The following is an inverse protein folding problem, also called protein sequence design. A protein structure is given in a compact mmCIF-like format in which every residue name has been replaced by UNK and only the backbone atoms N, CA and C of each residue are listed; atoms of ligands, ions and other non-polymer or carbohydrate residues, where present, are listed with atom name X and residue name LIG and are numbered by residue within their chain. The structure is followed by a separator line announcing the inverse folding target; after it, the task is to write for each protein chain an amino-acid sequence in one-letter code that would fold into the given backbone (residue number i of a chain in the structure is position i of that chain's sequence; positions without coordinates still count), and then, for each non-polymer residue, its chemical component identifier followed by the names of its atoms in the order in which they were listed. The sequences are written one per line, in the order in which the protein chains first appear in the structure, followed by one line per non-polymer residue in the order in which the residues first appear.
data_IF_011877139431
#
_entry.id   IF_011877139431
#
_cell.length_a   1.000
_cell.length_b   1.000
_cell.length_c   1.000
_cell.angle_alpha   90.00
_cell.angle_beta   90.00
_cell.angle_gamma   90.00
#
_symmetry.space_group_name_H-M   'P 1'
#
loop_
_entity.id
_entity.type
_entity.pdbx_description
1 polymer ?
#
# COMPACT_ATOMS: atom_id res chain seq x y z
N UNK A 1 33.12 4.48 -73.07
CA UNK A 1 31.52 5.42 -73.30
C UNK A 1 30.86 4.07 -72.15
N UNK A 2 30.45 4.40 -71.21
CA UNK A 2 29.99 5.87 -70.87
C UNK A 2 28.73 5.36 -70.27
N UNK A 3 28.88 5.19 -69.05
CA UNK A 3 27.43 5.15 -67.70
C UNK A 3 27.28 5.70 -66.82
N UNK A 4 26.94 6.80 -66.16
CA UNK A 4 27.19 7.29 -65.28
C UNK A 4 25.84 6.64 -63.88
N UNK A 5 26.20 6.43 -62.93
CA UNK A 5 25.48 5.66 -61.85
C UNK A 5 25.14 7.42 -61.34
N UNK A 6 23.70 7.76 -61.17
CA UNK A 6 23.35 8.86 -60.31
C UNK A 6 22.83 8.18 -58.52
N UNK A 7 23.99 8.70 -58.00
CA UNK A 7 23.43 8.59 -57.13
C UNK A 7 22.51 9.31 -56.05
N UNK A 8 21.03 8.69 -55.72
CA UNK A 8 19.94 9.67 -54.92
C UNK A 8 20.29 9.67 -53.85
N UNK A 9 20.64 10.30 -53.43
CA UNK A 9 20.42 10.53 -51.84
C UNK A 9 19.55 10.97 -51.17
N UNK A 10 18.81 10.18 -50.30
CA UNK A 10 17.87 10.77 -49.61
C UNK A 10 17.84 11.17 -48.44
N UNK A 11 17.04 12.13 -48.98
CA UNK A 11 16.83 13.69 -48.04
C UNK A 11 15.86 13.64 -47.01
N UNK A 12 16.24 12.59 -45.90
CA UNK A 12 15.53 12.02 -45.02
C UNK A 12 16.24 11.97 -43.63
N UNK A 13 17.63 12.88 -43.67
CA UNK A 13 18.07 12.86 -42.24
C UNK A 13 18.26 13.84 -41.74
N UNK A 14 16.98 15.18 -42.24
CA UNK A 14 17.37 16.82 -41.46
C UNK A 14 15.99 16.77 -41.01
N UNK A 15 14.63 16.38 -40.65
CA UNK A 15 13.54 16.23 -40.47
C UNK A 15 14.12 15.47 -38.85
N UNK A 16 14.54 14.45 -39.04
CA UNK A 16 14.13 13.87 -37.59
C UNK A 16 14.99 13.99 -36.51
N UNK A 17 15.93 15.04 -36.87
CA UNK A 17 17.09 15.55 -35.72
C UNK A 17 16.38 17.02 -34.98
N UNK A 18 15.31 17.62 -35.66
CA UNK A 18 14.90 18.44 -34.86
C UNK A 18 13.96 18.94 -34.48
N UNK A 19 13.59 17.27 -34.26
CA UNK A 19 11.95 16.82 -33.41
C UNK A 19 12.54 16.57 -32.33
N UNK A 20 13.67 16.16 -31.75
CA UNK A 20 14.20 15.53 -30.47
C UNK A 20 14.78 16.76 -29.71
N UNK A 21 14.95 17.81 -29.73
CA UNK A 21 15.25 18.81 -28.71
C UNK A 21 14.45 19.80 -28.34
N UNK A 22 13.15 19.80 -28.69
CA UNK A 22 12.22 20.49 -27.74
C UNK A 22 11.85 20.05 -26.19
N UNK A 23 12.10 21.24 -25.45
CA UNK A 23 11.60 21.19 -23.84
C UNK A 23 10.32 20.49 -23.43
N UNK A 24 9.28 20.61 -24.34
CA UNK A 24 7.89 19.83 -24.28
C UNK A 24 8.17 18.10 -24.20
N UNK A 25 9.03 17.90 -25.60
CA UNK A 25 9.22 16.66 -25.82
C UNK A 25 10.61 15.75 -24.82
N UNK A 26 11.26 16.28 -24.35
CA UNK A 26 11.99 16.42 -23.01
C UNK A 26 11.31 15.89 -21.49
N UNK A 27 10.28 17.44 -21.27
CA UNK A 27 9.26 17.15 -20.70
C UNK A 27 8.33 15.91 -20.53
N UNK A 28 7.49 15.78 -21.89
CA UNK A 28 6.99 14.72 -22.21
C UNK A 28 7.61 13.22 -22.23
N UNK A 29 8.69 12.94 -22.61
CA UNK A 29 9.53 11.89 -22.40
C UNK A 29 9.76 11.65 -20.54
N UNK A 30 9.82 12.54 -19.90
CA UNK A 30 10.35 12.61 -18.75
C UNK A 30 9.16 12.51 -17.71
N UNK A 31 8.21 12.56 -18.04
CA UNK A 31 6.66 12.36 -17.49
C UNK A 31 6.19 10.96 -18.25
N UNK A 32 6.18 10.80 -19.19
CA UNK A 32 5.98 9.45 -19.96
C UNK A 32 7.13 8.00 -19.13
N UNK A 33 7.84 8.67 -18.83
CA UNK A 33 9.15 7.84 -18.09
C UNK A 33 9.11 7.80 -16.91
N UNK A 34 8.50 9.32 -15.87
CA UNK A 34 8.12 9.41 -14.68
C UNK A 34 6.65 8.17 -14.42
N UNK A 35 5.88 8.64 -15.23
CA UNK A 35 4.71 7.75 -15.24
C UNK A 35 4.41 6.13 -15.36
N UNK A 36 5.63 5.92 -16.73
CA UNK A 36 5.99 4.38 -16.79
C UNK A 36 6.82 3.84 -15.88
N UNK A 37 7.64 4.38 -14.98
CA UNK A 37 8.12 4.24 -13.74
C UNK A 37 7.08 4.05 -12.52
N UNK A 38 6.27 5.14 -12.41
CA UNK A 38 5.42 4.41 -11.41
C UNK A 38 4.01 3.44 -11.34
N UNK A 39 4.02 2.76 -12.97
CA UNK A 39 3.62 1.73 -13.27
C UNK A 39 4.40 0.64 -12.68
N UNK A 40 4.58 0.31 -11.60
CA UNK A 40 5.56 -0.14 -10.47
C UNK A 40 5.13 -1.93 -10.85
N UNK A 41 3.44 -2.20 -11.44
CA UNK A 41 3.25 -3.15 -12.08
C UNK A 41 4.15 -3.72 -13.65
N UNK A 42 5.21 -3.10 -13.77
CA UNK A 42 6.14 -3.26 -14.90
C UNK A 42 7.34 -3.42 -14.40
N UNK A 43 7.65 -2.97 -13.40
CA UNK A 43 8.95 -2.83 -12.51
C UNK A 43 9.46 -5.00 -11.94
N UNK A 44 8.26 -5.19 -11.24
CA UNK A 44 8.31 -6.84 -11.64
C UNK A 44 7.72 -6.85 -12.94
N UNK A 45 9.09 -7.09 -13.65
CA UNK A 45 8.39 -8.03 -15.46
C UNK A 45 7.33 -9.14 -14.60
N UNK A 46 6.17 -8.78 -14.80
CA UNK A 46 4.84 -10.04 -15.02
C UNK A 46 5.20 -11.25 -15.28
N UNK A 47 5.61 -12.04 -14.08
CA UNK A 47 6.60 -12.91 -14.18
C UNK A 47 5.60 -13.87 -14.82
N UNK A 48 5.92 -14.47 -16.03
CA UNK A 48 5.09 -15.38 -17.11
C UNK A 48 4.31 -16.28 -16.41
N UNK A 49 4.80 -17.26 -15.56
CA UNK A 49 4.02 -17.82 -14.95
C UNK A 49 3.09 -17.24 -13.94
N UNK A 50 3.24 -15.92 -13.00
CA UNK A 50 2.25 -15.25 -12.73
C UNK A 50 0.75 -14.68 -13.99
N UNK A 51 0.80 -14.86 -15.04
CA UNK A 51 0.34 -14.50 -16.17
C UNK A 51 -0.44 -15.35 -16.77
N UNK A 52 0.27 -16.61 -17.02
CA UNK A 52 -0.17 -18.16 -17.29
C UNK A 52 -0.71 -18.29 -16.33
N UNK A 53 -1.05 -18.19 -14.68
CA UNK A 53 -1.40 -18.72 -13.86
C UNK A 53 -2.87 -17.72 -13.84
N UNK A 54 -3.06 -16.29 -14.31
CA UNK A 54 -4.17 -15.42 -14.09
C UNK A 54 -4.65 -16.46 -15.50
N UNK A 55 -4.37 -16.35 -16.57
CA UNK A 55 -4.83 -16.94 -17.42
C UNK A 55 -6.04 -18.16 -17.38
N UNK A 56 -5.39 -19.30 -16.58
CA UNK A 56 -5.49 -20.65 -16.54
C UNK A 56 -6.74 -20.47 -15.76
N UNK A 57 -6.69 -19.45 -14.34
CA UNK A 57 -7.43 -19.13 -13.15
C UNK A 57 -8.98 -18.13 -14.17
N UNK A 58 -8.60 -17.17 -14.94
CA UNK A 58 -9.85 -16.91 -15.49
C UNK A 58 -10.56 -18.06 -16.85
N UNK A 59 -9.80 -18.85 -17.33
CA UNK A 59 -10.71 -19.91 -18.53
C UNK A 59 -11.37 -21.12 -17.66
N UNK A 60 -10.46 -21.56 -16.42
CA UNK A 60 -11.04 -22.41 -15.14
C UNK A 60 -12.25 -21.86 -14.42
N UNK A 61 -12.18 -20.44 -14.35
CA UNK A 61 -13.46 -20.27 -12.50
C UNK A 61 -14.48 -19.27 -13.57
N UNK A 62 -15.36 -19.60 -12.58
CA UNK A 62 -16.44 -18.55 -13.44
C UNK A 62 -16.60 -17.21 -12.76
N UNK A 63 -16.95 -16.27 -13.60
CA UNK A 63 -17.18 -14.80 -13.14
C UNK A 63 -17.93 -14.69 -12.05
N UNK A 64 -18.69 -15.58 -11.53
CA UNK A 64 -19.49 -15.60 -10.23
C UNK A 64 -18.62 -15.82 -9.16
N UNK A 65 -17.56 -17.12 -9.11
CA UNK A 65 -16.36 -17.16 -7.97
C UNK A 65 -15.41 -15.79 -8.18
N UNK A 66 -15.15 -15.06 -9.11
CA UNK A 66 -13.98 -13.65 -9.07
C UNK A 66 -14.70 -12.71 -8.50
N UNK A 67 -16.36 -12.51 -8.94
CA UNK A 67 -16.79 -11.53 -8.08
C UNK A 67 -16.41 -11.93 -6.69
N UNK A 68 -17.31 -13.29 -6.15
CA UNK A 68 -17.42 -13.73 -4.66
C UNK A 68 -16.07 -13.74 -4.12
N UNK A 69 -15.01 -13.53 -4.44
CA UNK A 69 -13.36 -13.15 -4.09
C UNK A 69 -13.28 -12.12 -3.52
N UNK A 70 -13.40 -11.34 -4.55
CA UNK A 70 -13.72 -9.75 -4.61
C UNK A 70 -14.44 -9.39 -3.37
N UNK A 71 -15.43 -9.68 -3.09
CA UNK A 71 -16.63 -9.10 -2.56
C UNK A 71 -16.24 -9.54 -1.16
N UNK A 72 -16.01 -10.96 -0.57
CA UNK A 72 -15.99 -11.78 0.23
C UNK A 72 -14.45 -11.06 0.92
N UNK A 73 -13.54 -11.09 0.79
CA UNK A 73 -12.03 -11.12 0.49
C UNK A 73 -11.76 -10.15 2.04
N UNK A 74 -12.59 -8.84 1.69
CA UNK A 74 -12.63 -7.45 2.89
C UNK A 74 -13.37 -7.89 3.93
N UNK A 75 -14.63 -8.83 3.56
CA UNK A 75 -15.36 -8.81 4.94
C UNK A 75 -15.04 -9.10 6.05
N UNK A 76 -14.06 -9.99 6.55
CA UNK A 76 -13.40 -10.48 7.54
C UNK A 76 -12.56 -9.05 8.56
N UNK A 77 -12.31 -8.74 7.52
CA UNK A 77 -11.31 -7.16 7.70
C UNK A 77 -12.47 -5.84 8.35
N UNK A 78 -13.37 -5.94 7.51
CA UNK A 78 -14.63 -5.03 7.87
C UNK A 78 -15.20 -5.34 8.96
N UNK A 79 -15.56 -7.19 9.51
CA UNK A 79 -16.19 -7.30 10.76
C UNK A 79 -15.36 -6.92 11.75
N UNK A 80 -14.01 -7.33 11.37
CA UNK A 80 -12.81 -7.56 12.67
C UNK A 80 -13.45 -5.53 13.00
N UNK A 81 -13.18 -4.66 12.52
CA UNK A 81 -12.99 -3.45 12.88
C UNK A 81 -14.15 -3.04 13.03
N UNK A 82 -15.55 -3.68 12.91
CA UNK A 82 -16.95 -3.18 13.05
C UNK A 82 -17.03 -3.75 14.56
N UNK A 83 -16.47 -4.93 14.72
CA UNK A 83 -16.85 -5.51 16.05
C UNK A 83 -16.09 -4.77 17.44
N UNK A 84 -14.82 -4.15 16.59
CA UNK A 84 -13.84 -3.41 17.82
C UNK A 84 -14.69 -2.14 18.21
N UNK A 85 -15.19 -1.56 16.95
CA UNK A 85 -16.43 -0.23 17.11
C UNK A 85 -17.66 -0.34 17.84
N UNK A 86 -17.90 -1.50 18.11
CA UNK A 86 -18.88 -1.86 19.24
C UNK A 86 -18.50 -1.88 20.46
N UNK A 87 -17.22 -1.22 21.11
CA UNK A 87 -17.00 -1.39 22.19
C UNK A 87 -17.12 0.04 22.65
N UNK A 88 -18.22 0.48 23.17
CA UNK A 88 -18.68 1.80 23.66
C UNK A 88 -17.56 2.84 24.50
N UNK A 89 -17.33 3.68 24.04
CA UNK A 89 -16.17 4.59 24.62
C UNK A 89 -16.82 5.94 25.75
N UNK A 90 -16.94 6.45 26.44
CA UNK A 90 -17.03 7.17 26.99
C UNK A 90 -16.54 8.54 26.80
N UNK A 91 -17.56 9.90 27.18
CA UNK A 91 -16.94 11.35 27.21
C UNK A 91 -15.15 11.09 27.20
N UNK A 92 -14.55 11.65 26.06
CA UNK A 92 -13.21 11.74 26.59
C UNK A 92 -12.68 13.08 27.96
N UNK A 93 -13.86 13.67 28.47
CA UNK A 93 -13.32 14.64 29.84
C UNK A 93 -13.53 13.80 30.87
N UNK A 94 -14.18 13.17 30.57
CA UNK A 94 -13.72 12.12 32.57
C UNK A 94 -12.91 11.28 32.54
N UNK A 95 -11.87 11.66 31.53
CA UNK A 95 -10.21 11.25 32.27
C UNK A 95 -9.97 9.81 31.34
N UNK A 96 -8.80 9.40 31.37
CA UNK A 96 -8.06 7.97 30.99
C UNK A 96 -8.85 7.35 31.67
N UNK A 97 -8.65 7.10 32.74
CA UNK A 97 -9.43 6.14 33.78
C UNK A 97 -10.51 5.78 33.73
N UNK A 98 -11.79 6.77 33.40
CA UNK A 98 -12.84 6.29 33.13
C UNK A 98 -12.92 5.65 31.82
N UNK A 99 -12.17 6.14 30.59
CA UNK A 99 -12.02 5.35 29.50
C UNK A 99 -11.82 4.06 29.67
N UNK A 100 -11.71 2.84 30.08
CA UNK A 100 -11.26 1.52 30.24
C UNK A 100 -11.74 0.67 28.64
N UNK A 101 -12.56 1.05 28.12
CA UNK A 101 -13.05 0.40 26.78
C UNK A 101 -12.30 1.13 26.03
N UNK A 102 -11.63 2.30 25.73
CA UNK A 102 -10.84 3.00 25.00
C UNK A 102 -9.30 2.29 25.14
N UNK A 103 -9.19 2.01 26.18
CA UNK A 103 -7.45 0.89 26.11
C UNK A 103 -7.65 -0.92 25.69
N UNK A 104 -8.87 -1.49 25.82
CA UNK A 104 -9.44 -2.39 25.22
C UNK A 104 -9.12 -2.71 23.52
N UNK A 105 -10.29 -1.47 23.34
CA UNK A 105 -10.48 -1.04 21.83
C UNK A 105 -9.03 -0.68 21.16
N UNK A 106 -7.63 -0.34 22.10
CA UNK A 106 -6.33 0.20 21.36
C UNK A 106 -5.57 -1.09 21.41
N UNK A 107 -6.24 -2.14 22.48
CA UNK A 107 -5.39 -3.77 22.45
C UNK A 107 -5.55 -4.60 21.30
N UNK A 108 -6.87 -4.30 21.16
CA UNK A 108 -7.67 -5.28 20.06
C UNK A 108 -7.05 -4.53 18.45
N UNK A 109 -7.35 -3.29 18.47
CA UNK A 109 -6.73 -2.53 17.41
C UNK A 109 -5.12 -2.51 16.68
N UNK A 110 -4.11 -2.51 17.84
CA UNK A 110 -2.77 -2.91 17.96
C UNK A 110 -2.36 -4.38 17.49
N UNK A 111 -3.24 -5.39 18.17
CA UNK A 111 -2.87 -6.64 18.23
C UNK A 111 -3.20 -7.16 17.04
N UNK A 112 -4.25 -6.56 16.08
CA UNK A 112 -4.72 -6.81 15.00
C UNK A 112 -4.46 -6.21 13.39
N UNK A 113 -3.76 -5.20 13.77
CA UNK A 113 -2.68 -4.19 12.88
C UNK A 113 -1.57 -5.43 13.11
N UNK A 114 -0.82 -5.45 14.02
CA UNK A 114 0.60 -6.34 13.99
C UNK A 114 0.72 -7.71 13.69
N UNK A 115 -0.76 -8.34 13.73
CA UNK A 115 -1.06 -9.50 13.17
C UNK A 115 -1.27 -9.09 11.19
N UNK A 116 -1.38 -7.92 10.65
CA UNK A 116 -1.73 -8.30 9.52
C UNK A 116 -0.70 -7.74 8.80
N UNK A 117 0.47 -6.78 9.58
CA UNK A 117 1.87 -6.53 9.60
C UNK A 117 2.58 -7.86 9.20
N UNK A 118 2.67 -8.81 10.49
CA UNK A 118 3.27 -10.18 10.28
C UNK A 118 2.86 -10.86 9.29
N UNK A 119 1.54 -11.02 8.83
CA UNK A 119 1.32 -11.56 7.83
C UNK A 119 2.00 -11.58 6.26
N UNK A 120 1.70 -10.13 6.37
CA UNK A 120 3.17 -9.42 5.20
C UNK A 120 4.12 -9.79 5.28
N UNK A 121 5.35 -9.62 5.94
CA UNK A 121 6.22 -10.06 6.81
C UNK A 121 6.83 -11.59 5.96
N UNK A 122 5.66 -12.59 6.64
CA UNK A 122 5.50 -14.08 6.19
C UNK A 122 5.40 -14.56 5.11
N UNK A 123 4.63 -14.00 4.01
CA UNK A 123 4.52 -13.91 2.86
C UNK A 123 5.11 -13.51 1.84
N UNK A 124 6.81 -13.24 2.46
CA UNK A 124 7.69 -12.81 1.12
C UNK A 124 9.19 -13.13 2.20
N UNK A 125 9.25 -13.11 3.07
CA UNK A 125 10.36 -14.16 4.04
C UNK A 125 10.65 -16.03 3.76
N UNK A 126 11.51 -16.24 4.04
CA UNK A 126 11.91 -17.55 4.01
C UNK A 126 10.77 -18.28 4.83
N UNK A 127 9.57 -19.03 4.31
CA UNK A 127 8.56 -20.36 4.17
C UNK A 127 9.70 -20.84 5.79
N UNK A 128 8.56 -21.21 6.87
CA UNK A 128 8.97 -21.64 7.69
C UNK A 128 9.83 -21.08 9.14
N UNK A 129 10.60 -19.27 8.45
CA UNK A 129 11.50 -18.57 9.30
C UNK A 129 10.36 -18.27 10.79
N UNK A 130 8.99 -17.77 10.58
CA UNK A 130 8.20 -17.86 11.57
C UNK A 130 7.27 -18.53 11.82
N UNK A 131 6.82 -19.12 13.02
CA UNK A 131 5.54 -19.92 13.23
C UNK A 131 4.40 -19.20 13.40
N UNK A 132 3.12 -19.85 13.78
CA UNK A 132 2.06 -19.17 13.77
C UNK A 132 1.68 -18.28 15.21
N UNK A 133 2.38 -19.52 16.52
CA UNK A 133 2.60 -19.08 17.68
C UNK A 133 3.83 -17.60 17.93
N UNK A 134 4.18 -17.71 16.79
CA UNK A 134 5.49 -16.87 16.89
C UNK A 134 5.06 -15.64 16.49
N UNK A 135 3.91 -15.27 15.37
CA UNK A 135 3.28 -14.74 14.77
C UNK A 135 2.39 -13.71 15.96
N UNK A 136 1.47 -14.82 16.76
CA UNK A 136 0.96 -14.16 17.87
C UNK A 136 1.72 -13.37 18.97
N UNK A 137 2.76 -14.32 19.44
CA UNK A 137 4.06 -13.77 20.29
C UNK A 137 4.12 -12.00 20.07
N UNK A 138 4.56 -12.09 18.46
CA UNK A 138 5.11 -10.59 17.86
C UNK A 138 4.01 -9.59 18.09
N UNK A 139 2.34 -10.26 18.00
CA UNK A 139 1.41 -9.32 17.30
C UNK A 139 1.31 -9.31 19.26
N UNK A 140 0.84 -9.81 19.97
CA UNK A 140 0.63 -9.55 21.32
C UNK A 140 1.65 -8.39 22.10
N UNK A 141 3.07 -8.94 22.09
CA UNK A 141 3.74 -7.94 22.82
C UNK A 141 4.07 -7.24 22.29
N UNK A 142 3.78 -6.48 20.65
CA UNK A 142 3.52 -5.18 20.22
C UNK A 142 2.36 -4.75 21.05
N UNK A 143 0.86 -4.77 20.93
CA UNK A 143 0.18 -4.74 21.63
C UNK A 143 0.18 -4.00 22.54
N UNK A 144 0.76 -4.64 23.47
CA UNK A 144 0.73 -4.61 24.89
C UNK A 144 1.66 -3.36 25.04
N UNK A 145 2.96 -3.78 24.49
CA UNK A 145 4.18 -2.72 24.81
C UNK A 145 3.04 -1.13 24.33
N UNK A 146 2.58 -1.17 22.89
CA UNK A 146 1.88 0.11 22.89
C UNK A 146 0.92 0.42 23.46
N UNK A 147 0.07 -0.09 24.02
CA UNK A 147 -0.85 0.34 25.19
C UNK A 147 -0.40 0.74 26.43
N UNK A 148 0.27 -0.05 26.68
CA UNK A 148 0.90 0.43 28.27
C UNK A 148 2.16 1.65 27.87
N UNK A 149 2.29 2.14 27.44
CA UNK A 149 3.11 3.34 26.67
C UNK A 149 1.73 4.42 26.87
N UNK A 150 0.84 3.67 25.59
CA UNK A 150 -0.25 5.19 25.94
C UNK A 150 -0.87 5.38 26.85
N UNK A 151 -0.97 4.45 27.98
CA UNK A 151 -1.53 4.82 29.11
C UNK A 151 -0.77 5.76 29.78
N UNK A 152 0.86 5.41 30.33
CA UNK A 152 1.56 5.95 30.65
C UNK A 152 1.73 7.38 30.34
N UNK A 153 1.59 7.58 28.96
CA UNK A 153 1.72 8.89 27.97
C UNK A 153 0.59 9.49 28.82
N UNK A 154 -1.28 8.84 28.28
CA UNK A 154 -1.74 9.77 28.98
C UNK A 154 -1.97 9.78 30.48
N UNK A 155 -0.86 9.21 31.46
CA UNK A 155 -1.65 9.34 32.82
C UNK A 155 -0.55 10.84 33.06
N UNK A 156 0.72 10.92 32.45
CA UNK A 156 1.45 11.82 32.68
C UNK A 156 1.58 13.07 32.05
N UNK A 157 0.75 13.36 30.60
CA UNK A 157 0.50 14.47 30.00
C UNK A 157 -0.90 15.10 29.99
N UNK A 158 -1.62 14.36 29.32
CA UNK A 158 -2.90 14.98 28.92
C UNK A 158 -3.96 13.88 28.39
N UNK A 159 -4.98 14.14 28.35
CA UNK A 159 -5.87 13.08 27.83
C UNK A 159 -7.06 14.36 27.36
N UNK A 160 -8.09 13.39 25.92
CA UNK A 160 -6.79 12.55 25.10
C UNK A 160 -5.69 13.28 24.61
N UNK A 161 -4.86 12.48 24.42
CA UNK A 161 -2.78 12.88 24.22
C UNK A 161 -3.10 13.85 22.77
N UNK A 162 -2.77 14.58 22.97
CA UNK A 162 -2.35 15.60 21.53
C UNK A 162 -2.02 14.91 20.52
N UNK A 163 -2.47 14.71 19.20
CA UNK A 163 -1.58 13.76 18.28
C UNK A 163 -1.33 12.75 18.70
N UNK A 164 -1.66 12.07 19.36
CA UNK A 164 -1.78 10.91 20.01
C UNK A 164 -1.37 9.23 19.04
N UNK A 165 -2.23 9.38 17.59
CA UNK A 165 -2.13 8.61 16.58
C UNK A 165 -1.08 8.52 15.98
N UNK A 166 -0.44 10.06 15.83
CA UNK A 166 0.93 10.34 15.28
C UNK A 166 2.33 9.83 16.06
N UNK A 167 2.05 10.46 17.29
CA UNK A 167 2.87 10.10 18.19
C UNK A 167 3.04 8.60 18.41
N UNK A 168 2.11 7.60 18.40
CA UNK A 168 1.98 6.12 18.70
C UNK A 168 2.38 5.21 17.53
N UNK A 169 3.01 5.88 15.77
CA UNK A 169 3.16 5.13 14.87
C UNK A 169 4.80 4.39 15.04
N UNK A 170 5.64 5.21 15.41
CA UNK A 170 6.90 5.41 16.25
C UNK A 170 7.45 4.71 17.35
N UNK A 171 6.79 4.43 18.06
CA UNK A 171 6.66 3.42 19.53
C UNK A 171 5.99 1.74 18.69
N UNK A 172 5.11 1.62 17.71
CA UNK A 172 4.32 0.85 17.47
C UNK A 172 5.08 -0.04 16.78
N UNK A 173 6.09 0.59 15.50
CA UNK A 173 6.72 0.49 14.78
C UNK A 173 8.40 -0.09 15.25
N UNK A 174 8.74 0.48 15.83
CA UNK A 174 10.07 -0.03 17.17
C UNK A 174 9.18 -1.19 18.07
N UNK A 175 8.16 -1.55 18.74
CA UNK A 175 8.30 -2.77 19.35
C UNK A 175 8.02 -4.04 18.61
N UNK A 176 6.97 -3.64 17.02
CA UNK A 176 6.95 -4.37 16.32
C UNK A 176 8.45 -5.31 15.48
N UNK A 177 8.93 -4.43 15.39
CA UNK A 177 10.73 -4.90 14.86
C UNK A 177 11.05 -5.52 16.33
N UNK A 178 11.31 -4.84 17.48
CA UNK A 178 11.85 -5.57 18.27
C UNK A 178 11.72 -7.16 18.54
N UNK A 179 9.87 -7.00 18.81
CA UNK A 179 9.49 -8.57 18.86
C UNK A 179 9.89 -9.45 17.34
N UNK A 180 9.37 -9.00 16.93
CA UNK A 180 9.85 -9.74 15.82
C UNK A 180 11.63 -10.40 15.47
N UNK A 181 12.56 -9.33 15.81
CA UNK A 181 13.74 -9.69 16.18
C UNK A 181 14.43 -10.82 17.17
N UNK A 182 13.12 -10.72 18.37
CA UNK A 182 13.40 -11.52 19.55
C UNK A 182 12.74 -12.63 19.24
N UNK A 183 11.88 -13.14 18.58
CA UNK A 183 11.24 -14.25 17.99
C UNK A 183 11.76 -14.82 16.85
N UNK A 184 12.14 -14.37 15.72
CA UNK A 184 13.46 -14.84 14.65
C UNK A 184 14.79 -15.16 15.72
N UNK A 185 15.10 -14.49 16.47
CA UNK A 185 15.97 -14.28 17.08
C UNK A 185 17.30 -14.16 16.35
N UNK A 186 17.64 -13.36 17.11
CA UNK A 186 19.50 -12.43 16.55
C UNK A 186 20.42 -13.44 16.27
N UNK A 187 20.75 -14.51 16.13
CA UNK A 187 21.35 -15.09 15.79
C UNK A 187 21.16 -15.73 14.55
N UNK A 188 19.93 -16.13 14.42
CA UNK A 188 19.58 -16.60 12.81
C UNK A 188 19.06 -14.93 11.89
N UNK A 189 19.10 -14.00 12.46
CA UNK A 189 19.47 -12.74 11.52
C UNK A 189 20.83 -12.54 11.04
N UNK A 190 21.06 -12.72 12.21
CA UNK A 190 23.38 -12.99 11.85
C UNK A 190 23.64 -13.63 10.84
N UNK A 191 23.06 -14.77 11.04
CA UNK A 191 23.66 -15.73 10.48
C UNK A 191 23.42 -16.41 8.93
N UNK A 192 22.10 -15.56 8.50
CA UNK A 192 21.58 -16.00 6.82
C UNK A 192 21.27 -14.46 6.61
N UNK A 193 22.34 -14.02 5.74
CA UNK A 193 22.84 -12.67 4.88
C UNK A 193 21.03 -12.54 4.27
N UNK A 194 20.75 -13.63 3.60
CA UNK A 194 18.99 -13.32 2.71
C UNK A 194 18.12 -13.20 3.43
N UNK A 195 17.88 -13.84 4.84
CA UNK A 195 17.09 -13.57 6.03
C UNK A 195 17.10 -12.08 6.21
N UNK A 196 18.42 -11.49 6.48
CA UNK A 196 18.39 -10.00 7.24
C UNK A 196 18.24 -9.27 6.01
N UNK A 197 18.04 -9.13 4.52
CA UNK A 197 17.67 -8.31 3.49
C UNK A 197 16.40 -8.40 3.29
N UNK A 198 15.92 -9.55 3.42
CA UNK A 198 14.37 -9.80 3.54
C UNK A 198 13.93 -8.83 4.68
N UNK A 199 13.82 -9.33 5.93
CA UNK A 199 13.58 -8.06 7.11
C UNK A 199 13.26 -7.12 7.15
N UNK A 200 15.08 -6.48 6.10
CA UNK A 200 15.51 -5.58 5.97
C UNK A 200 14.58 -4.32 5.40
N UNK A 201 14.16 -5.20 4.25
CA UNK A 201 13.46 -4.59 2.75
C UNK A 201 11.96 -4.58 3.44
N UNK A 202 11.54 -5.45 4.48
CA UNK A 202 9.82 -5.27 5.09
C UNK A 202 9.81 -4.13 6.39
N UNK A 203 11.08 -4.08 6.82
CA UNK A 203 11.10 -3.01 7.48
C UNK A 203 10.92 -1.69 6.80
N UNK A 204 11.84 -1.22 5.93
CA UNK A 204 11.50 -0.11 5.19
C UNK A 204 10.16 0.24 4.65
N UNK A 205 9.55 -0.98 4.30
CA UNK A 205 8.29 -1.06 3.69
C UNK A 205 7.30 -0.61 5.08
N UNK A 206 6.81 -1.36 5.86
CA UNK A 206 6.50 -0.90 7.05
C UNK A 206 6.76 0.27 7.72
N UNK A 207 7.66 0.98 7.74
CA UNK A 207 7.93 2.38 8.09
C UNK A 207 7.49 3.63 7.04
N UNK A 208 7.52 2.98 5.67
CA UNK A 208 7.12 3.91 4.70
C UNK A 208 5.76 3.98 4.66
N UNK A 209 4.80 3.03 5.21
CA UNK A 209 3.64 2.33 5.54
C UNK A 209 3.36 3.53 7.14
N UNK A 210 4.20 3.63 7.87
CA UNK A 210 3.97 4.07 9.33
C UNK A 210 3.93 5.94 8.94
N UNK A 211 5.37 6.31 7.93
CA UNK A 211 5.26 7.74 7.62
C UNK A 211 3.80 8.35 6.60
N UNK A 212 3.38 7.23 6.02
CA UNK A 212 2.43 7.83 4.80
C UNK A 212 1.12 8.16 6.17
N UNK A 213 0.99 7.22 7.14
CA UNK A 213 -0.02 6.96 8.31
C UNK A 213 -0.36 8.06 9.10
N UNK A 214 1.17 9.01 8.81
CA UNK A 214 1.36 10.06 9.92
C UNK A 214 1.17 11.42 9.06
N UNK A 215 2.11 11.46 7.60
CA UNK A 215 1.33 12.30 6.49
C UNK A 215 0.01 13.01 6.28
N UNK A 216 -0.60 11.62 6.27
CA UNK A 216 -2.32 11.89 5.59
C UNK A 216 -3.02 12.81 6.54
N UNK A 217 -3.07 12.39 7.91
CA UNK A 217 -3.65 13.42 8.85
C UNK A 217 -2.96 15.04 8.97
N UNK A 218 -1.75 14.79 9.27
CA UNK A 218 -1.79 16.37 8.54
C UNK A 218 -1.74 17.21 7.28
N UNK A 219 -1.45 16.28 6.70
CA UNK A 219 -2.13 16.94 5.21
C UNK A 219 -3.97 17.23 5.15
N UNK A 220 -4.78 16.26 5.73
CA UNK A 220 -6.13 16.69 6.38
C UNK A 220 -6.71 17.84 6.57
N UNK A 221 -5.45 18.39 8.00
CA UNK A 221 -5.47 19.38 8.89
C UNK A 221 -5.56 20.76 7.68
N UNK A 222 -4.57 20.61 6.73
CA UNK A 222 -3.71 21.42 6.28
C UNK A 222 -5.03 22.17 4.83
N UNK A 223 -5.27 20.99 4.42
CA UNK A 223 -6.91 20.99 3.56
C UNK A 223 -7.77 21.36 3.85
N UNK A 224 -8.44 21.05 4.92
CA UNK A 224 -9.36 21.78 5.78
C UNK A 224 -9.37 23.34 5.89
N UNK A 225 -8.06 23.43 6.36
CA UNK A 225 -8.24 25.36 6.82
C UNK A 225 -7.49 25.98 5.04
N UNK A 226 -7.65 25.54 3.68
CA UNK A 226 -7.96 26.47 2.77
C UNK A 226 -8.61 26.55 2.24
N UNK A 227 -9.02 27.19 1.27
CA UNK A 227 -10.17 27.25 0.32
C UNK A 227 -10.35 27.84 -0.84
N UNK A 228 -11.00 27.90 -1.76
CA UNK A 228 -10.94 27.98 -3.24
C UNK A 228 -9.64 27.31 -4.09
N UNK A 229 -9.20 27.87 -4.87
CA UNK A 229 -7.95 27.87 -5.61
C UNK A 229 -7.04 27.15 -4.99
N UNK A 230 -6.43 27.69 -3.71
CA UNK A 230 -5.40 27.35 -2.89
C UNK A 230 -6.20 25.64 -2.20
N UNK A 231 -6.96 25.22 -2.02
CA UNK A 231 -7.69 24.30 -1.70
C UNK A 231 -7.29 22.69 -2.76
N UNK A 232 -7.88 23.66 -3.85
CA UNK A 232 -7.36 22.65 -5.56
C UNK A 232 -6.60 22.11 -5.96
N UNK A 233 -5.13 23.55 -5.42
CA UNK A 233 -4.12 23.35 -5.90
C UNK A 233 -3.01 21.98 -4.99
N UNK A 234 -3.51 22.22 -3.37
CA UNK A 234 -3.15 21.06 -2.58
C UNK A 234 -3.75 19.93 -3.08
N UNK A 235 -4.65 19.52 -3.37
CA UNK A 235 -5.14 18.41 -3.41
C UNK A 235 -3.55 17.78 -4.89
N UNK A 236 -3.16 18.21 -5.26
CA UNK A 236 -1.51 17.76 -6.33
C UNK A 236 -0.88 17.32 -5.30
N UNK A 237 -0.59 17.83 -4.18
CA UNK A 237 0.02 17.23 -3.35
C UNK A 237 -0.39 15.67 -2.93
N UNK A 238 -1.51 15.08 -3.15
CA UNK A 238 -2.22 13.48 -3.00
C UNK A 238 -1.28 12.88 -3.85
N UNK A 239 -1.18 12.74 -5.64
CA UNK A 239 -0.37 12.19 -6.45
C UNK A 239 1.21 11.97 -6.27
N UNK A 240 1.45 13.17 -5.51
CA UNK A 240 3.15 13.33 -5.50
C UNK A 240 3.26 12.69 -3.81
N UNK A 241 2.32 12.55 -3.09
CA UNK A 241 2.85 11.72 -1.55
C UNK A 241 2.39 9.85 -2.19
N UNK A 242 1.46 9.89 -3.16
CA UNK A 242 1.69 8.62 -3.72
C UNK A 242 2.03 7.75 -4.59
N UNK A 243 2.87 9.34 -5.60
CA UNK A 243 4.18 8.48 -6.18
C UNK A 243 5.82 8.27 -5.27
N UNK A 244 5.47 9.04 -4.33
CA UNK A 244 6.65 8.86 -3.82
C UNK A 244 6.95 7.93 -3.03
N UNK A 245 5.71 7.85 -2.11
CA UNK A 245 5.40 6.05 -1.52
C UNK A 245 5.63 5.30 -2.36
N UNK A 246 4.93 4.95 -3.62
CA UNK A 246 5.33 3.84 -4.24
C UNK A 246 6.84 3.60 -4.76
N UNK A 247 7.16 4.75 -5.31
CA UNK A 247 8.39 4.29 -5.39
C UNK A 247 9.51 4.22 -4.66
N UNK A 248 9.50 4.34 -3.20
CA UNK A 248 10.45 3.70 -2.09
C UNK A 248 10.02 2.19 -1.75
N UNK A 249 8.59 2.17 -1.85
CA UNK A 249 7.87 0.32 -1.37
C UNK A 249 8.56 0.01 -2.63
N UNK A 250 8.87 0.19 -4.01
CA UNK A 250 9.35 -0.72 -5.20
C UNK A 250 10.79 -0.80 -5.33
N UNK A 251 11.26 0.08 -4.83
CA UNK A 251 12.80 -0.03 -4.66
C UNK A 251 12.80 -0.55 -3.51
N UNK A 252 11.95 -0.50 -2.07
CA UNK A 252 12.70 -1.36 -1.30
C UNK A 252 12.41 -2.51 -1.30
N UNK A 253 11.37 -3.50 -2.27
CA UNK A 253 10.45 -4.52 -2.38
C UNK A 253 11.48 -5.38 -3.67
N UNK A 254 11.96 -4.42 -4.01
CA UNK A 254 12.95 -4.61 -5.68
C UNK A 254 14.00 -6.42 -5.18
N UNK A 255 14.41 -6.73 -4.24
CA UNK A 255 14.70 -7.75 -4.13
C UNK A 255 13.71 -9.13 -3.74
N UNK A 256 12.54 -8.57 -3.86
CA UNK A 256 11.19 -9.68 -2.93
C UNK A 256 10.48 -10.05 -4.45
N UNK A 257 11.08 -9.82 -6.12
CA UNK A 257 11.35 -9.99 -7.23
C UNK A 257 9.77 -10.09 -7.48
N UNK A 258 8.77 -11.30 -6.98
CA UNK A 258 7.81 -11.53 -7.21
C UNK A 258 6.55 -11.17 -6.67
N UNK A 259 6.41 -10.52 -5.56
CA UNK A 259 5.84 -9.65 -4.60
C UNK A 259 5.52 -8.04 -4.91
N UNK A 260 6.88 -7.40 -5.14
CA UNK A 260 6.56 -6.27 -5.72
C UNK A 260 5.44 -5.53 -6.15
N UNK A 261 4.91 -5.95 -6.92
CA UNK A 261 3.56 -5.75 -7.79
C UNK A 261 2.39 -5.48 -6.47
N UNK A 262 2.18 -6.66 -6.04
CA UNK A 262 1.15 -6.44 -4.88
C UNK A 262 0.88 -5.90 -3.97
N UNK A 263 2.70 -5.90 -3.33
CA UNK A 263 2.95 -5.26 -1.87
C UNK A 263 3.21 -4.05 -2.48
N UNK A 264 3.35 -2.88 -3.15
CA UNK A 264 2.85 -2.03 -3.69
C UNK A 264 1.78 -1.11 -3.76
N UNK A 265 0.63 -2.09 -4.43
CA UNK A 265 -0.77 -2.02 -4.78
C UNK A 265 -0.93 -1.90 -3.18
N UNK A 266 -1.19 -2.98 -2.40
CA UNK A 266 -2.02 -3.36 -1.42
C UNK A 266 -1.35 -2.25 0.04
N UNK A 267 -0.32 -2.31 -0.28
CA UNK A 267 0.16 -0.89 0.82
C UNK A 267 -0.13 0.48 0.36
N UNK A 268 -0.13 0.82 -0.72
CA UNK A 268 -0.28 2.21 -1.29
C UNK A 268 -1.91 2.78 -1.86
N UNK A 269 -2.05 1.71 -2.77
CA UNK A 269 -3.32 2.31 -3.56
C UNK A 269 -4.27 2.00 -2.45
N UNK A 270 -4.59 0.86 -1.66
CA UNK A 270 -5.67 0.97 -0.77
C UNK A 270 -5.60 1.79 0.04
N UNK A 271 -4.30 2.50 0.65
CA UNK A 271 -4.38 3.34 1.65
C UNK A 271 -5.08 4.38 1.44
N UNK A 272 -4.20 5.09 0.12
CA UNK A 272 -4.84 6.05 -0.83
C UNK A 272 -6.12 5.88 -1.14
N UNK A 273 -6.95 5.10 -1.73
CA UNK A 273 -8.65 4.89 -1.74
C UNK A 273 -9.23 5.31 -0.88
N UNK A 274 -9.16 4.86 0.42
CA UNK A 274 -9.83 5.04 2.04
C UNK A 274 -9.37 6.20 2.08
N UNK A 275 -8.58 7.33 2.18
CA UNK A 275 -7.72 7.79 2.66
C UNK A 275 -9.11 9.26 1.82
N UNK A 276 -8.56 8.81 0.54
CA UNK A 276 -9.54 10.05 -0.10
C UNK A 276 -11.09 9.95 0.08
N UNK A 277 -11.31 8.18 0.36
CA UNK A 277 -12.50 8.43 0.55
C UNK A 277 -13.31 9.31 1.77
N UNK A 278 -12.34 9.33 2.78
CA UNK A 278 -12.38 9.88 4.09
C UNK A 278 -12.27 11.64 3.97
N UNK A 279 -11.25 12.47 3.00
CA UNK A 279 -11.23 13.71 2.77
C UNK A 279 -12.85 14.00 1.37
N UNK A 280 -13.40 13.06 1.02
CA UNK A 280 -14.46 13.34 -0.06
C UNK A 280 -15.72 13.85 1.05
N UNK A 281 -15.69 12.74 2.52
CA UNK A 281 -16.37 12.88 3.43
C UNK A 281 -16.28 14.05 3.76
N UNK A 282 -15.09 14.78 4.45
CA UNK A 282 -15.14 15.91 5.14
C UNK A 282 -15.11 16.84 3.98
N UNK A 283 -15.14 17.35 3.17
CA UNK A 283 -15.12 18.14 1.82
C UNK A 283 -16.75 18.28 1.77
N UNK A 284 -17.03 19.68 2.42
CA UNK A 284 -18.54 20.13 2.00
C UNK A 284 -18.65 20.67 0.79
N UNK A 285 -17.62 20.31 -0.61
CA UNK A 285 -18.00 21.16 -2.22
C UNK A 285 -17.68 20.16 -2.85
N UNK A 286 -19.13 19.87 -3.46
CA UNK A 286 -19.11 19.13 -4.63
C UNK A 286 -18.66 18.66 -5.43
N UNK A 287 -17.64 19.42 -6.68
CA UNK A 287 -16.62 20.30 -7.27
C UNK A 287 -15.86 19.45 -6.80
N UNK A 288 -15.39 19.63 -5.71
CA UNK A 288 -13.36 18.92 -4.95
C UNK A 288 -13.80 17.15 -4.97
N UNK A 289 -15.06 16.48 -4.91
CA UNK A 289 -15.12 15.32 -4.42
C UNK A 289 -15.17 14.97 -6.11
N UNK A 290 -16.25 16.00 -7.25
CA UNK A 290 -16.26 15.08 -8.41
C UNK A 290 -14.87 14.75 -9.24
N UNK A 291 -13.59 15.85 -9.02
CA UNK A 291 -12.43 15.59 -9.03
C UNK A 291 -11.77 14.79 -8.53
N UNK A 292 -12.08 14.28 -7.16
CA UNK A 292 -11.26 13.34 -7.08
C UNK A 292 -11.98 11.70 -7.51
N UNK A 293 -13.11 11.79 -7.43
CA UNK A 293 -13.95 10.60 -8.03
C UNK A 293 -13.18 10.53 -9.58
N UNK A 294 -13.06 11.96 -10.29
CA UNK A 294 -12.70 11.48 -11.66
C UNK A 294 -11.12 11.34 -11.64
N UNK A 295 -10.13 11.70 -10.84
CA UNK A 295 -8.98 11.36 -11.10
C UNK A 295 -9.01 10.17 -10.55
N UNK A 296 -9.70 9.08 -9.71
CA UNK A 296 -9.42 7.81 -9.19
C UNK A 296 -9.89 7.00 -10.23
N UNK A 297 -10.92 7.14 -11.03
CA UNK A 297 -11.44 6.43 -12.16
C UNK A 297 -10.80 6.53 -13.46
N UNK A 298 -9.99 7.69 -13.56
CA UNK A 298 -9.04 7.71 -14.68
C UNK A 298 -8.31 6.73 -14.81
N UNK A 299 -7.59 7.12 -13.16
CA UNK A 299 -6.32 6.06 -12.72
C UNK A 299 -6.68 4.10 -12.77
N UNK A 300 -8.09 4.11 -12.51
CA UNK A 300 -8.48 2.69 -12.41
C UNK A 300 -8.33 2.41 -14.10
N UNK A 301 -9.00 3.03 -15.08
CA UNK A 301 -9.27 2.76 -16.49
C UNK A 301 -8.34 2.39 -17.21
N UNK A 302 -6.61 3.16 -17.28
CA UNK A 302 -5.58 3.07 -17.41
C UNK A 302 -4.79 1.69 -16.75
N UNK A 303 -5.31 1.70 -15.90
CA UNK A 303 -4.92 0.20 -14.89
C UNK A 303 -4.94 -1.21 -15.90
N UNK A 304 -6.40 -1.05 -16.11
CA UNK A 304 -7.58 -1.80 -16.50
C UNK A 304 -6.52 -1.95 -18.05
N UNK A 305 -7.18 -0.64 -18.79
CA UNK A 305 -6.36 -0.86 -19.97
C UNK A 305 -5.28 -1.58 -20.25
N UNK A 306 -3.98 -1.27 -19.34
CA UNK A 306 -2.87 -1.77 -19.50
C UNK A 306 -2.57 -3.13 -19.19
N UNK A 307 -3.17 -4.02 -18.40
CA UNK A 307 -3.96 -4.94 -17.94
C UNK A 307 -4.53 -5.92 -19.07
N UNK A 308 -5.58 -5.44 -20.13
CA UNK A 308 -5.95 -6.13 -21.32
C UNK A 308 -4.79 -5.94 -22.08
N UNK A 309 -4.42 -4.62 -21.92
CA UNK A 309 -3.24 -4.88 -23.91
C UNK A 309 -2.22 -5.99 -23.37
N UNK A 310 -1.65 -6.30 -21.95
CA UNK A 310 -0.95 -7.12 -21.85
C UNK A 310 -1.21 -8.39 -21.47
N UNK A 311 -2.58 -9.15 -21.51
CA UNK A 311 -3.18 -9.74 -21.94
C UNK A 311 -3.15 -10.84 -23.28
N UNK A 312 -3.61 -9.72 -23.92
CA UNK A 312 -3.59 -9.57 -25.21
C UNK A 312 -2.58 -10.04 -26.30
N UNK A 313 -1.15 -9.09 -25.36
CA UNK A 313 0.40 -9.65 -26.51
C UNK A 313 0.31 -10.97 -26.16
N UNK A 314 0.45 -11.65 -24.49
CA UNK A 314 1.26 -12.93 -24.29
C UNK A 314 -0.08 -13.95 -25.12
N UNK A 315 -1.21 -13.66 -25.32
CA UNK A 315 -1.99 -14.48 -26.04
C UNK A 315 -1.63 -14.60 -27.64
N UNK A 316 -1.24 -13.72 -28.20
CA UNK A 316 -0.82 -13.51 -29.25
C UNK A 316 0.72 -14.55 -29.47
N UNK A 317 1.65 -13.79 -28.79
CA UNK A 317 3.15 -14.61 -28.61
C UNK A 317 3.03 -15.74 -28.40
N UNK A 318 1.76 -16.62 -27.76
CA UNK A 318 2.03 -18.10 -27.96
C UNK A 318 1.25 -18.64 -28.98
N UNK A 319 1.14 -17.93 -30.59
CA UNK A 319 0.16 -18.80 -31.22
C UNK A 319 1.43 -19.14 -32.14
N UNK A 320 2.52 -18.59 -31.30
CA UNK A 320 3.87 -19.01 -32.81
C UNK A 320 4.78 -19.80 -31.73
N UNK A 321 4.29 -20.13 -30.50
CA UNK A 321 5.85 -21.54 -29.50
C UNK A 321 4.76 -22.46 -28.76
N UNK A 322 4.39 -23.31 -29.36
CA UNK A 322 3.60 -24.28 -28.77
C UNK A 322 4.49 -25.71 -29.38
N UNK A 323 6.09 -25.50 -28.15
CA UNK A 323 6.18 -26.44 -27.51
C UNK A 323 7.11 -26.46 -26.46
N UNK A 324 6.66 -27.26 -25.03
CA UNK A 324 7.36 -27.44 -24.34
C UNK A 324 7.19 -26.54 -22.96
N UNK A 325 6.12 -26.36 -21.79
CA UNK A 325 6.71 -26.19 -20.66
C UNK A 325 6.05 -27.28 -19.79
N UNK A 326 6.09 -27.60 -18.50
CA UNK A 326 5.79 -28.82 -17.69
C UNK A 326 4.80 -28.38 -17.36
N UNK A 327 3.65 -28.79 -16.72
CA UNK A 327 2.47 -28.61 -15.89
C UNK A 327 2.86 -28.32 -14.34
N UNK A 328 3.14 -26.74 -13.82
CA UNK A 328 3.52 -26.33 -12.56
C UNK A 328 2.04 -26.18 -11.97
N UNK A 329 1.77 -26.73 -11.10
CA UNK A 329 0.27 -26.63 -10.65
C UNK A 329 0.24 -24.87 -9.65
N UNK A 330 0.39 -23.70 -10.27
CA UNK A 330 0.08 -22.49 -10.07
C UNK A 330 -0.94 -22.00 -8.72
N UNK A 331 -1.90 -23.01 -8.63
CA UNK A 331 -2.88 -22.63 -8.10
C UNK A 331 -2.49 -23.11 -6.23
N UNK A 332 -1.41 -23.48 -5.60
CA UNK A 332 -0.97 -24.37 -4.78
C UNK A 332 -0.06 -22.90 -3.76
N UNK A 333 0.05 -21.54 -4.47
CA UNK A 333 0.64 -20.81 -4.15
C UNK A 333 -0.68 -19.40 -3.73
N UNK A 334 -1.93 -20.07 -4.08
CA UNK A 334 -3.03 -19.05 -3.93
C UNK A 334 -3.36 -18.58 -2.63
N UNK A 335 -3.50 -19.55 -1.56
CA UNK A 335 -3.45 -18.97 -0.24
C UNK A 335 -3.00 -18.08 0.28
N UNK A 336 -1.30 -18.38 -0.04
CA UNK A 336 -0.35 -17.43 0.51
C UNK A 336 -0.10 -15.98 0.38
N UNK A 337 -1.09 -15.52 -1.10
CA UNK A 337 -1.09 -14.61 -1.32
C UNK A 337 -2.60 -13.78 -0.65
N UNK A 338 -3.63 -14.51 -0.89
CA UNK A 338 -4.46 -14.40 0.32
C UNK A 338 -4.49 -14.05 1.33
N UNK A 339 -3.65 -14.69 1.99
CA UNK A 339 -3.54 -14.48 3.48
C UNK A 339 -2.51 -12.95 3.63
N UNK A 340 -1.66 -12.50 2.43
CA UNK A 340 -0.51 -11.67 2.86
C UNK A 340 -1.92 -10.02 2.03
N UNK A 341 -2.68 -10.66 1.33
CA UNK A 341 -3.64 -9.46 0.75
C UNK A 341 -4.45 -9.36 2.18
N UNK A 342 -4.91 -10.45 2.84
CA UNK A 342 -6.15 -10.26 3.81
C UNK A 342 -5.13 -9.07 4.64
N UNK A 343 -4.17 -9.55 5.13
CA UNK A 343 -3.25 -8.59 5.95
C UNK A 343 -3.23 -7.30 5.92
N UNK A 344 -2.94 -6.95 4.39
CA UNK A 344 -3.26 -5.75 3.54
C UNK A 344 -4.04 -4.74 4.77
N UNK A 345 -5.29 -5.66 4.10
CA UNK A 345 -6.63 -5.52 4.20
C UNK A 345 -7.13 -5.01 5.65
N UNK A 346 -6.78 -5.58 6.93
CA UNK A 346 -6.66 -5.81 8.11
C UNK A 346 -5.42 -4.00 8.40
N UNK A 347 -4.76 -4.49 8.24
CA UNK A 347 -4.12 -3.50 8.85
C UNK A 347 -4.76 -1.57 8.20
N UNK A 348 -5.26 -1.75 6.89
CA UNK A 348 -5.54 -0.10 6.35
C UNK A 348 -7.00 -0.13 7.11
N UNK A 349 -7.93 -1.06 7.08
CA UNK A 349 -9.03 -0.74 7.40
C UNK A 349 -9.36 -0.61 9.39
N UNK A 350 -8.66 -0.97 9.96
CA UNK A 350 -8.56 -0.82 11.26
C UNK A 350 -8.08 0.32 11.69
N UNK A 351 -6.95 0.98 10.57
CA UNK A 351 -6.24 1.98 10.62
C UNK A 351 -6.89 3.39 10.61
N UNK A 352 -7.98 3.22 9.32
CA UNK A 352 -7.95 4.37 8.76
C UNK A 352 -9.47 4.59 9.59
N UNK A 353 -10.34 3.88 9.39
CA UNK A 353 -12.06 3.94 10.78
C UNK A 353 -11.82 4.16 12.27
N UNK A 354 -10.62 4.63 12.46
CA UNK A 354 -10.30 5.24 13.51
C UNK A 354 -9.79 6.41 13.29
N UNK A 355 -9.29 6.59 12.49
CA UNK A 355 -8.47 8.00 12.14
C UNK A 355 -9.42 9.56 12.68
N UNK A 356 -10.81 9.35 12.52
CA UNK A 356 -11.95 10.51 12.87
C UNK A 356 -12.26 10.47 14.61
N UNK A 357 -11.35 9.69 15.21
CA UNK A 357 -12.14 9.42 16.87
C UNK A 357 -11.29 10.47 17.43
N UNK A 358 -11.88 11.31 18.58
CA UNK A 358 -11.38 12.27 19.41
C UNK A 358 -10.39 11.58 20.27
N UNK A 359 -10.88 10.64 20.89
CA UNK A 359 -10.19 9.68 21.92
C UNK A 359 -8.62 9.05 21.56
N UNK A 360 -8.44 9.29 19.80
CA UNK A 360 -6.86 9.02 19.35
C UNK A 360 -6.10 10.27 19.02
N UNK A 361 -6.61 11.59 19.33
CA UNK A 361 -5.63 12.83 19.44
C UNK A 361 -5.82 13.16 18.27
N UNK A 362 -6.52 12.88 17.27
CA UNK A 362 -6.47 13.47 15.88
C UNK A 362 -7.52 14.63 15.25
N UNK A 363 -7.91 15.06 16.19
CA UNK A 363 -8.28 16.60 16.39
C UNK A 363 -7.17 17.45 16.50
N UNK A 364 -6.90 18.00 15.02
CA UNK A 364 -6.16 18.91 14.95
C UNK A 364 -6.64 20.62 15.02
N UNK A 365 -7.65 20.45 15.51
CA UNK A 365 -8.39 22.09 16.19
C UNK A 365 -7.29 22.91 17.60
N UNK A 366 -5.58 22.92 17.19
CA UNK A 366 -5.41 23.99 18.28
C UNK A 366 -5.75 24.73 18.00
N UNK A 367 -6.57 25.54 19.09
CA UNK A 367 -6.83 26.91 19.15
C UNK A 367 -5.26 27.28 19.98
N UNK A 368 -4.72 28.09 18.61
CA UNK A 368 -3.63 28.82 18.93
C UNK A 368 -3.95 30.08 19.13
#
# INVERSE_FOLDING_TARGET
MGLQHVQVKPKVSSLQAQVKNSLVFRIYLSLARSWYRSQVGHRSQYSVERMLAFRDYCQRTSITRVVAVCLLTPIPALLAASLIDCILLRPPGEGWRANKGLWVRLLLEAFAVAMGLISQVRGVIVTGTISNAGAVVISAGTSVCYVTIAIVVAAYWEFPVPFGFVISVAPVVSFFCLWTVLVVGPRTLYTTPLLRHQIKSQLIIVATQGLVGVLYPIFSTVFIRLSGVRQAAFVLVMPLIKYTTKQIIANAASSLHEYVGPVVVFSVDVFNVFYVAICMKSSQSLLTTLVMVAADGFHMFVALRTIFHLARVVKSRRIDDVSRQPNIDYVRDLPGMAHTLQGHLFVWSVYILHLPLVHYGVDFNIRL
#
